data_IF_658113320805
#
_entry.id   IF_658113320805
#
_cell.length_a   1.000
_cell.length_b   1.000
_cell.length_c   1.000
_cell.angle_alpha   90.00
_cell.angle_beta   90.00
_cell.angle_gamma   90.00
#
_symmetry.space_group_name_H-M   'P 1'
#
loop_
_entity.id
_entity.type
_entity.pdbx_description
1 polymer ?
#
# COMPACT_ATOMS: atom_id res chain seq x y z
N UNK A 1 -28.45 -14.31 86.57
CA UNK A 1 -28.21 -12.87 85.30
C UNK A 1 -26.69 -13.47 84.87
N UNK A 2 -26.97 -13.96 84.07
CA UNK A 2 -25.60 -14.54 83.07
C UNK A 2 -25.68 -13.83 81.77
N UNK A 3 -25.34 -13.24 81.29
CA UNK A 3 -25.05 -12.18 79.86
C UNK A 3 -24.54 -13.79 78.79
N UNK A 4 -24.64 -13.92 77.84
CA UNK A 4 -24.65 -14.59 76.69
C UNK A 4 -24.33 -14.35 75.55
N UNK A 5 -22.53 -13.74 75.24
CA UNK A 5 -21.98 -13.07 74.08
C UNK A 5 -22.42 -14.01 72.78
N UNK A 6 -22.91 -13.54 72.26
CA UNK A 6 -22.98 -14.31 70.37
C UNK A 6 -22.07 -13.48 70.08
N UNK A 7 -20.82 -14.18 69.56
CA UNK A 7 -19.85 -14.05 68.82
C UNK A 7 -20.33 -14.00 67.44
N UNK A 8 -20.38 -12.77 66.40
CA UNK A 8 -20.87 -13.17 65.13
C UNK A 8 -19.25 -13.09 64.24
N UNK A 9 -18.99 -14.29 63.51
CA UNK A 9 -18.23 -14.22 62.65
C UNK A 9 -18.49 -14.06 61.11
N UNK A 10 -18.02 -12.61 60.76
CA UNK A 10 -18.28 -12.75 59.41
C UNK A 10 -17.23 -13.31 58.51
N UNK A 11 -17.06 -14.16 57.83
CA UNK A 11 -16.73 -14.81 56.76
C UNK A 11 -16.52 -13.99 55.57
N UNK A 12 -15.52 -13.07 55.22
CA UNK A 12 -14.80 -12.48 54.02
C UNK A 12 -14.81 -12.98 52.81
N UNK A 13 -15.37 -13.33 52.09
CA UNK A 13 -15.34 -13.95 50.30
C UNK A 13 -14.30 -13.42 49.98
N UNK A 14 -13.72 -13.05 49.83
CA UNK A 14 -12.61 -12.20 48.36
C UNK A 14 -12.74 -13.18 47.41
N UNK A 15 -13.73 -12.67 46.56
CA UNK A 15 -14.05 -13.48 44.65
C UNK A 15 -12.86 -12.73 44.36
N UNK A 16 -11.94 -13.71 44.05
CA UNK A 16 -11.03 -12.96 43.16
C UNK A 16 -11.65 -12.82 41.41
N UNK A 17 -11.91 -11.85 41.05
CA UNK A 17 -12.45 -11.55 40.09
C UNK A 17 -11.98 -11.48 38.51
N UNK A 18 -11.06 -12.78 38.17
CA UNK A 18 -10.29 -13.33 37.01
C UNK A 18 -10.81 -11.92 35.74
N UNK A 19 -10.29 -10.71 35.37
CA UNK A 19 -10.25 -9.71 34.07
C UNK A 19 -9.52 -10.89 32.95
N UNK A 20 -10.71 -11.07 32.40
CA UNK A 20 -10.15 -12.30 30.96
C UNK A 20 -9.81 -10.42 29.72
N UNK A 21 -8.86 -10.82 29.68
CA UNK A 21 -8.35 -9.19 28.89
C UNK A 21 -8.29 -9.95 27.40
N UNK A 22 -9.51 -10.25 26.68
CA UNK A 22 -9.43 -10.14 25.35
C UNK A 22 -8.31 -9.45 24.39
N UNK A 23 -7.23 -9.64 24.34
CA UNK A 23 -6.65 -9.23 23.16
C UNK A 23 -7.20 -9.17 21.69
N UNK A 24 -7.43 -8.05 21.89
CA UNK A 24 -7.86 -7.81 20.12
C UNK A 24 -7.04 -7.79 19.43
N UNK A 25 -6.94 -8.87 18.57
CA UNK A 25 -5.86 -9.18 17.23
C UNK A 25 -6.57 -8.30 16.35
N UNK A 26 -6.05 -7.06 16.45
CA UNK A 26 -5.87 -5.91 15.39
C UNK A 26 -5.89 -6.65 14.14
N UNK A 27 -6.72 -6.31 12.99
CA UNK A 27 -5.87 -7.01 11.95
C UNK A 27 -5.03 -6.16 11.34
N UNK A 28 -3.73 -6.47 10.82
CA UNK A 28 -2.98 -5.93 10.17
C UNK A 28 -3.38 -4.68 9.14
N UNK A 29 -2.86 -3.33 9.29
CA UNK A 29 -3.10 -2.13 8.54
C UNK A 29 -3.03 -2.33 7.19
N UNK A 30 -3.81 -2.66 6.41
CA UNK A 30 -3.47 -2.90 5.02
C UNK A 30 -3.37 -1.63 4.40
N UNK A 31 -2.38 -1.15 3.80
CA UNK A 31 -1.69 -0.10 2.83
C UNK A 31 -2.13 0.16 2.21
N UNK A 32 -1.79 -0.77 1.04
CA UNK A 32 -2.39 -0.83 -0.31
C UNK A 32 -2.87 -2.47 -1.15
N UNK A 33 -3.89 -2.09 -1.66
CA UNK A 33 -4.48 -3.13 -2.31
C UNK A 33 -4.14 -3.57 -3.29
N UNK A 34 -3.93 -4.70 -4.15
CA UNK A 34 -3.78 -5.14 -5.85
C UNK A 34 -4.53 -6.19 -6.24
N UNK A 35 -5.04 -5.52 -7.63
CA UNK A 35 -6.28 -6.41 -7.91
C UNK A 35 -6.35 -5.99 -9.45
N UNK A 36 -7.62 -7.03 -9.70
CA UNK A 36 -7.91 -6.81 -11.25
C UNK A 36 -7.64 -7.76 -11.84
N UNK A 37 -7.09 -7.71 -13.22
CA UNK A 37 -6.71 -9.08 -14.04
C UNK A 37 -5.21 -9.22 -13.32
N UNK A 38 -4.92 -9.68 -12.64
CA UNK A 38 -3.92 -10.43 -12.20
C UNK A 38 -3.91 -11.77 -11.47
N UNK A 39 -2.58 -12.56 -11.75
CA UNK A 39 -2.80 -13.85 -11.12
C UNK A 39 -2.98 -14.10 -9.83
N UNK A 40 -2.45 -12.97 -8.80
CA UNK A 40 -2.81 -13.03 -7.09
C UNK A 40 -2.82 -11.60 -7.08
N UNK A 41 -4.39 -11.50 -6.04
CA UNK A 41 -4.37 -10.51 -5.79
C UNK A 41 -3.94 -10.32 -4.31
N UNK A 42 -3.23 -9.24 -3.89
CA UNK A 42 -2.33 -8.85 -2.43
C UNK A 42 -3.04 -7.68 -2.11
N UNK A 43 -3.56 -7.73 -0.22
CA UNK A 43 -3.81 -7.15 0.49
C UNK A 43 -2.26 -6.86 1.18
N UNK A 44 -1.58 -5.59 1.16
CA UNK A 44 0.09 -5.36 1.30
C UNK A 44 -0.35 -4.38 2.66
N UNK A 45 0.35 -4.89 3.57
CA UNK A 45 0.72 -4.06 5.03
C UNK A 45 1.89 -3.42 4.84
N UNK A 46 2.34 -2.82 5.75
CA UNK A 46 3.82 -2.01 5.48
C UNK A 46 4.97 -2.88 5.99
N UNK A 47 4.58 -4.09 7.10
CA UNK A 47 5.63 -5.48 6.94
C UNK A 47 5.59 -5.94 5.64
N UNK A 48 4.76 -6.32 4.95
CA UNK A 48 4.71 -6.95 3.37
C UNK A 48 5.91 -6.11 2.27
N UNK A 49 5.49 -4.98 2.37
CA UNK A 49 5.80 -3.75 1.21
C UNK A 49 7.34 -3.59 1.97
N UNK A 50 7.58 -3.75 2.95
CA UNK A 50 8.94 -4.19 3.34
C UNK A 50 9.84 -5.21 3.17
N UNK A 51 9.37 -6.39 2.58
CA UNK A 51 9.72 -7.25 2.45
C UNK A 51 9.92 -7.13 0.56
N UNK A 52 9.73 -6.11 0.00
CA UNK A 52 10.32 -6.25 -1.18
C UNK A 52 11.91 -5.24 -1.55
N UNK A 53 12.26 -5.31 -2.38
CA UNK A 53 13.55 -4.65 -3.15
C UNK A 53 13.93 -2.72 -2.72
N UNK A 54 14.43 -2.46 -1.81
CA UNK A 54 13.60 -0.77 -2.06
C UNK A 54 14.70 -0.52 -2.76
N UNK A 55 14.07 0.11 -3.22
CA UNK A 55 14.88 1.52 -4.42
C UNK A 55 14.54 2.71 -3.79
N UNK A 56 15.53 3.62 -4.68
CA UNK A 56 16.05 4.91 -4.19
C UNK A 56 15.78 5.57 -5.85
N UNK A 57 15.37 6.84 -5.80
CA UNK A 57 15.71 7.89 -6.73
C UNK A 57 15.70 8.88 -6.56
N UNK A 58 16.10 9.75 -7.44
CA UNK A 58 16.02 11.19 -7.55
C UNK A 58 14.90 12.16 -8.24
N UNK A 59 14.12 12.97 -7.77
CA UNK A 59 13.27 13.17 -9.11
C UNK A 59 13.10 15.01 -8.64
N UNK A 60 12.71 15.85 -9.45
CA UNK A 60 11.87 16.86 -9.27
C UNK A 60 10.73 16.91 -8.59
N UNK A 61 10.57 17.80 -7.48
CA UNK A 61 9.14 17.72 -7.30
C UNK A 61 8.33 19.12 -7.92
N UNK A 62 7.19 19.30 -7.86
CA UNK A 62 5.86 20.47 -8.45
C UNK A 62 6.75 21.90 -7.72
N UNK A 63 7.02 21.87 -6.86
CA UNK A 63 7.87 22.85 -6.34
C UNK A 63 9.45 23.46 -7.01
N UNK A 64 9.64 22.70 -8.09
CA UNK A 64 11.14 22.32 -8.33
C UNK A 64 12.17 22.06 -7.72
N UNK A 65 12.19 21.34 -6.75
CA UNK A 65 13.39 20.93 -5.70
C UNK A 65 13.48 19.55 -6.13
N UNK A 66 14.91 19.26 -6.28
CA UNK A 66 15.16 17.63 -6.12
C UNK A 66 14.76 17.34 -4.45
N UNK A 67 14.39 15.65 -4.87
CA UNK A 67 14.02 15.54 -3.70
C UNK A 67 14.88 13.84 -3.99
N UNK A 68 14.76 13.17 -2.74
CA UNK A 68 15.64 11.79 -2.64
C UNK A 68 14.08 11.03 -2.40
N UNK A 69 13.60 9.79 -3.01
CA UNK A 69 12.15 9.01 -2.86
C UNK A 69 12.95 7.70 -2.52
N UNK A 70 12.63 6.96 -1.50
CA UNK A 70 13.07 5.83 -0.84
C UNK A 70 11.58 5.03 -1.14
N UNK A 71 11.48 3.48 -1.61
CA UNK A 71 10.25 3.20 -1.81
C UNK A 71 10.50 1.50 -2.60
N UNK A 72 9.43 1.19 -2.99
CA UNK A 72 9.51 -0.41 -3.70
C UNK A 72 8.81 0.00 -5.62
N UNK A 73 9.82 -0.27 -6.21
CA UNK A 73 9.64 0.02 -7.80
C UNK A 73 8.39 -0.97 -8.09
N UNK A 74 7.57 -0.03 -8.69
CA UNK A 74 5.96 -0.41 -9.11
C UNK A 74 5.95 -1.78 -10.02
N UNK A 75 6.73 -2.28 -11.14
CA UNK A 75 7.21 -3.40 -11.78
C UNK A 75 7.35 -4.06 -11.01
N UNK A 76 7.97 -4.74 -9.47
CA UNK A 76 8.48 -5.52 -9.06
C UNK A 76 6.72 -5.89 -7.80
N UNK A 77 5.93 -5.11 -7.81
CA UNK A 77 4.91 -5.57 -7.06
C UNK A 77 3.86 -5.90 -8.56
N UNK A 78 4.06 -5.44 -9.54
CA UNK A 78 3.29 -6.16 -10.53
C UNK A 78 3.50 -7.41 -10.73
N UNK A 79 5.12 -7.39 -10.37
CA UNK A 79 5.42 -9.21 -11.15
C UNK A 79 4.79 -9.77 -9.97
N UNK A 80 4.88 -9.47 -8.92
CA UNK A 80 4.41 -10.38 -7.49
C UNK A 80 2.97 -10.71 -7.73
N UNK A 81 2.28 -10.06 -8.28
CA UNK A 81 0.79 -9.73 -8.72
C UNK A 81 0.68 -11.03 -9.92
N UNK A 82 1.51 -11.50 -10.51
CA UNK A 82 1.63 -12.50 -11.64
C UNK A 82 1.87 -11.98 -13.05
N UNK A 83 2.07 -10.41 -12.98
CA UNK A 83 2.30 -9.99 -14.76
C UNK A 83 3.26 -10.50 -14.81
N UNK A 84 3.30 -10.16 -16.51
CA UNK A 84 4.37 -10.98 -16.81
C UNK A 84 5.13 -9.69 -18.03
N UNK A 85 6.01 -9.25 -18.02
CA UNK A 85 6.55 -8.35 -18.61
C UNK A 85 7.68 -9.06 -19.86
N UNK A 86 8.13 -7.76 -20.55
CA UNK A 86 9.43 -8.43 -21.80
C UNK A 86 8.61 -8.39 -22.95
N UNK A 87 8.67 -9.86 -23.47
CA UNK A 87 8.31 -10.44 -24.73
C UNK A 87 6.46 -11.14 -24.36
N UNK A 88 6.77 -11.20 -23.54
CA UNK A 88 5.03 -11.60 -22.67
C UNK A 88 4.07 -10.31 -22.90
N UNK A 89 4.78 -9.21 -22.88
CA UNK A 89 3.34 -7.64 -23.21
C UNK A 89 3.48 -7.33 -24.66
N UNK A 90 3.16 -8.33 -25.43
CA UNK A 90 3.12 -7.98 -26.98
C UNK A 90 1.71 -7.76 -27.71
N UNK A 91 1.14 -7.27 -28.28
CA UNK A 91 -0.17 -7.66 -28.55
C UNK A 91 -1.09 -7.22 -28.40
N UNK A 92 -1.97 -8.03 -27.50
CA UNK A 92 -3.44 -7.83 -27.20
C UNK A 92 -2.98 -7.11 -25.75
N UNK A 93 -1.86 -7.65 -25.12
CA UNK A 93 -1.21 -7.15 -23.93
C UNK A 93 -0.96 -6.30 -23.56
N UNK A 94 -0.54 -5.42 -24.43
CA UNK A 94 -0.40 -3.93 -24.48
C UNK A 94 -1.87 -2.77 -24.44
N UNK A 95 -2.52 -3.79 -24.49
CA UNK A 95 -4.36 -3.16 -24.00
C UNK A 95 -4.77 -3.19 -22.73
N UNK A 96 -3.63 -3.70 -21.64
CA UNK A 96 -3.71 -3.54 -20.57
C UNK A 96 -2.94 -2.52 -20.03
N UNK A 97 -3.83 -1.54 -18.12
CA UNK A 97 -2.64 -0.46 -17.82
C UNK A 97 -3.45 -1.37 -16.45
N UNK A 98 -2.51 -0.12 -15.59
CA UNK A 98 -2.76 -0.19 -14.37
C UNK A 98 -3.47 1.42 -14.07
N UNK A 99 -4.75 1.06 -13.31
CA UNK A 99 -4.96 2.57 -12.61
C UNK A 99 -4.80 2.28 -10.99
N UNK A 100 -4.25 3.33 -10.69
CA UNK A 100 -4.06 3.52 -9.36
C UNK A 100 -5.24 4.65 -8.37
N UNK A 101 -5.55 4.45 -7.44
CA UNK A 101 -6.37 5.23 -6.97
C UNK A 101 -5.92 6.16 -5.56
N UNK A 102 -6.13 7.25 -5.27
CA UNK A 102 -5.89 7.46 -4.21
C UNK A 102 -6.88 7.51 -2.96
N UNK A 103 -6.74 7.50 -1.64
CA UNK A 103 -7.78 7.39 -0.83
C UNK A 103 -9.06 8.64 -0.61
N UNK A 104 -8.54 9.47 -1.43
CA UNK A 104 -9.40 10.55 -1.76
C UNK A 104 -10.65 10.39 -3.02
N UNK A 105 -10.19 9.70 -3.83
CA UNK A 105 -10.88 8.65 -5.10
C UNK A 105 -10.02 9.56 -6.11
N UNK A 106 -9.07 10.29 -6.17
CA UNK A 106 -8.31 10.22 -7.33
C UNK A 106 -7.76 9.75 -8.14
N UNK A 107 -7.69 9.38 -9.37
CA UNK A 107 -7.42 8.20 -10.48
C UNK A 107 -6.56 8.58 -11.24
N UNK A 108 -5.42 7.81 -11.75
CA UNK A 108 -4.81 8.04 -12.53
C UNK A 108 -4.12 5.92 -13.41
N UNK A 109 -4.20 6.59 -14.63
CA UNK A 109 -3.29 5.27 -15.80
C UNK A 109 -2.33 5.48 -16.04
N UNK A 110 -1.47 4.41 -16.12
CA UNK A 110 -0.51 4.08 -16.24
C UNK A 110 -0.53 2.76 -17.54
N UNK A 111 -0.20 3.16 -18.66
CA UNK A 111 0.17 1.55 -19.68
C UNK A 111 1.05 1.05 -19.10
N UNK A 112 1.14 -0.75 -19.19
CA UNK A 112 1.58 -1.25 -18.90
C UNK A 112 3.64 -1.38 -19.13
N UNK A 113 3.37 -0.58 -20.20
CA UNK A 113 4.90 -0.66 -20.71
C UNK A 113 5.52 0.14 -20.42
N UNK A 114 5.31 1.60 -19.71
CA UNK A 114 5.71 2.22 -18.77
C UNK A 114 6.53 1.88 -18.15
N UNK A 115 6.55 0.26 -16.99
CA UNK A 115 6.91 0.00 -16.29
C UNK A 115 7.88 -0.89 -16.63
N UNK A 116 7.93 -1.59 -18.24
CA UNK A 116 8.95 -2.56 -18.95
C UNK A 116 10.09 -2.17 -19.03
N UNK A 117 11.31 -2.35 -18.75
CA UNK A 117 12.30 -1.92 -19.28
C UNK A 117 12.99 -1.73 -20.48
N UNK A 118 12.50 -3.37 -20.98
CA UNK A 118 12.74 -2.79 -22.62
C UNK A 118 11.98 -1.71 -23.13
N UNK A 119 11.02 -1.34 -22.66
CA UNK A 119 9.85 -0.36 -23.48
C UNK A 119 10.25 0.91 -22.90
N UNK A 120 11.05 0.82 -21.55
CA UNK A 120 11.14 2.27 -20.82
C UNK A 120 12.55 2.33 -19.96
N UNK A 121 13.44 3.15 -19.63
CA UNK A 121 14.50 3.39 -18.94
C UNK A 121 13.82 3.87 -17.41
N UNK A 122 12.58 4.38 -17.31
CA UNK A 122 12.57 5.31 -16.11
C UNK A 122 11.69 3.61 -15.14
N UNK A 123 12.38 4.24 -13.96
CA UNK A 123 11.79 3.68 -12.96
C UNK A 123 10.29 4.19 -12.61
N UNK A 124 9.63 3.80 -12.24
CA UNK A 124 8.08 4.98 -11.51
C UNK A 124 8.51 3.95 -10.28
N UNK A 125 8.19 4.62 -9.06
CA UNK A 125 8.25 4.28 -7.31
C UNK A 125 6.97 4.26 -7.00
N UNK A 126 6.61 3.25 -6.36
CA UNK A 126 5.90 3.48 -5.09
C UNK A 126 6.49 3.67 -3.89
N UNK A 127 7.00 5.37 -3.40
CA UNK A 127 7.82 5.97 -2.46
C UNK A 127 6.48 5.62 -1.43
N UNK A 128 7.36 6.04 0.12
CA UNK A 128 6.83 5.95 1.13
C UNK A 128 7.55 6.80 2.15
N UNK A 129 8.84 7.38 1.64
CA UNK A 129 9.82 8.16 2.46
C UNK A 129 10.05 9.28 1.54
N UNK A 130 10.53 10.49 1.86
CA UNK A 130 11.28 11.63 1.05
C UNK A 130 12.22 11.76 2.05
N UNK A 131 13.20 12.36 1.71
CA UNK A 131 14.93 12.57 2.42
C UNK A 131 15.28 11.87 3.32
N UNK A 132 14.53 10.43 3.84
CA UNK A 132 14.62 9.51 4.52
C UNK A 132 13.42 9.71 5.49
N UNK A 133 12.23 11.09 5.32
CA UNK A 133 11.72 11.08 6.19
C UNK A 133 10.16 10.58 5.79
N UNK A 134 9.03 10.13 6.61
CA UNK A 134 8.12 9.54 6.12
C UNK A 134 7.05 10.83 5.60
N UNK A 135 6.10 10.35 4.61
CA UNK A 135 5.65 11.33 3.87
C UNK A 135 4.09 12.01 4.97
N UNK A 136 3.85 13.21 5.34
CA UNK A 136 2.95 14.22 5.93
C UNK A 136 1.53 13.55 5.71
N UNK A 137 0.83 13.17 6.58
CA UNK A 137 -0.50 12.58 6.15
C UNK A 137 -1.28 13.11 4.90
N UNK A 138 -1.28 14.28 4.35
CA UNK A 138 -1.58 15.25 3.25
C UNK A 138 -1.05 14.22 1.59
N UNK A 139 0.02 13.63 2.01
CA UNK A 139 0.88 12.85 0.92
C UNK A 139 0.95 11.41 1.24
N UNK A 140 1.40 11.14 2.42
CA UNK A 140 1.21 9.48 3.01
C UNK A 140 0.39 8.51 3.00
N UNK A 141 0.31 7.51 3.53
CA UNK A 141 1.81 7.05 3.54
C UNK A 141 2.21 6.20 2.05
N UNK A 142 1.67 6.55 1.12
CA UNK A 142 2.16 5.85 -0.25
C UNK A 142 2.33 6.81 -1.45
N UNK A 143 3.22 7.45 -2.04
CA UNK A 143 3.16 8.04 -3.44
C UNK A 143 3.60 7.93 -4.35
N UNK A 144 2.71 7.72 -5.23
CA UNK A 144 3.49 7.19 -7.12
C UNK A 144 4.64 8.60 -7.02
N UNK A 145 5.96 7.94 -7.61
CA UNK A 145 7.11 8.70 -8.60
C UNK A 145 7.10 8.39 -9.94
N UNK A 146 7.11 9.58 -10.98
CA UNK A 146 7.09 8.94 -12.04
C UNK A 146 7.85 10.30 -12.67
N UNK A 147 9.29 10.01 -12.49
CA UNK A 147 10.16 10.75 -12.98
C UNK A 147 9.93 10.84 -14.20
N UNK A 148 10.09 12.18 -15.16
CA UNK A 148 10.63 12.55 -16.73
C UNK A 148 9.05 12.81 -17.11
N UNK A 149 7.31 12.91 -16.14
CA UNK A 149 6.44 13.19 -16.33
C UNK A 149 6.41 15.07 -16.34
N UNK A 150 6.16 15.47 -17.38
CA UNK A 150 6.12 17.06 -17.15
C UNK A 150 5.24 18.00 -16.13
N UNK A 151 4.47 17.14 -15.52
CA UNK A 151 3.44 17.41 -15.08
C UNK A 151 3.01 16.40 -13.24
N UNK A 152 3.22 16.79 -12.43
CA UNK A 152 2.78 15.59 -11.33
C UNK A 152 1.52 15.72 -11.17
N UNK A 153 0.74 15.41 -12.43
CA UNK A 153 -0.91 14.71 -12.26
C UNK A 153 -0.85 13.12 -11.90
N UNK A 154 0.01 12.80 -12.63
CA UNK A 154 0.28 11.08 -11.94
C UNK A 154 1.14 10.79 -10.84
N UNK A 155 1.48 11.85 -10.13
CA UNK A 155 2.13 11.40 -8.81
C UNK A 155 1.10 11.20 -7.72
N UNK A 156 0.26 10.15 -7.78
CA UNK A 156 -0.93 10.07 -6.69
C UNK A 156 -0.24 10.21 -5.66
N UNK A 157 -0.74 11.17 -5.31
CA UNK A 157 -0.40 10.67 -3.13
C UNK A 157 -1.69 9.90 -2.36
N UNK A 158 -1.45 9.25 -1.44
CA UNK A 158 -2.25 8.92 -0.59
C UNK A 158 -2.59 7.59 -1.22
N UNK A 159 -1.71 6.37 -2.24
CA UNK A 159 -2.14 5.50 -2.73
C UNK A 159 -2.98 4.58 -1.81
N UNK A 160 -3.84 4.06 -2.41
CA UNK A 160 -4.87 3.00 -1.67
C UNK A 160 -4.54 1.90 -2.80
N UNK A 161 -4.79 1.51 -3.75
CA UNK A 161 -5.22 1.00 -4.75
C UNK A 161 -4.38 1.08 -6.21
N UNK A 162 -4.16 -0.42 -6.81
CA UNK A 162 -3.34 -0.62 -7.95
C UNK A 162 -4.36 -1.53 -8.11
N UNK A 163 -5.18 -1.50 -9.50
CA UNK A 163 -5.60 -2.44 -9.89
C UNK A 163 -5.63 -2.45 -11.88
N UNK A 164 -5.43 -3.15 -12.14
CA UNK A 164 -4.89 -4.00 -13.82
C UNK A 164 -6.14 -4.39 -14.50
N UNK A 165 -6.44 -3.81 -15.29
CA UNK A 165 -7.47 -3.24 -16.05
C UNK A 165 -7.12 -3.62 -17.54
N UNK A 166 -8.01 -4.29 -18.33
CA UNK A 166 -7.90 -4.80 -20.12
C UNK A 166 -8.79 -3.84 -20.53
N UNK A 167 -8.22 -2.98 -21.87
CA UNK A 167 -9.38 -1.64 -22.09
C UNK A 167 -10.46 -3.03 -22.65
N UNK A 168 -11.68 -2.74 -22.90
CA UNK A 168 -12.80 -3.50 -23.50
C UNK A 168 -12.53 -3.53 -25.14
N UNK A 169 -12.72 -4.57 -25.52
CA UNK A 169 -12.80 -4.81 -26.78
C UNK A 169 -13.90 -4.02 -27.70
N UNK A 170 -13.88 -3.52 -28.60
CA UNK A 170 -14.34 -2.29 -29.35
C UNK A 170 -15.38 -3.39 -30.06
N UNK A 171 -16.94 -3.52 -30.23
CA UNK A 171 -17.30 -4.00 -31.14
C UNK A 171 -17.60 -3.56 -32.30
N UNK A 172 -17.38 -3.57 -33.73
CA UNK A 172 -17.43 -3.53 -34.87
C UNK A 172 -18.79 -4.30 -34.97
#
# INVERSE_FOLDING_TARGET
MKFIQRTCLLALSIGCLAIVTFAQKTSPDVLLTVGGEVEHSMKLTRADLDKFARQTLRAKDHDGKEYKYDGVAVIEILQKAGLKFGDALRGKALATYLLVEAADGYQAVYALPEFDPPSNDRMILLADRQDGAAFPATAGPLKMIVPGDKTHARWVRQVKSMTIVRAPKTRQ
#
